data_IF_890579687607
#
_entry.id   IF_890579687607
#
_cell.length_a   1.000
_cell.length_b   1.000
_cell.length_c   1.000
_cell.angle_alpha   90.00
_cell.angle_beta   90.00
_cell.angle_gamma   90.00
#
_symmetry.space_group_name_H-M   'P 1'
#
loop_
_entity.id
_entity.type
_entity.pdbx_description
1 polymer ?
#
# COMPACT_ATOMS: atom_id res chain seq x y z
N UNK A 1 -5.12 2.15 -26.53
CA UNK A 1 -6.49 3.00 -26.12
C UNK A 1 -5.98 4.38 -25.85
N UNK A 2 -6.64 5.21 -26.67
CA UNK A 2 -6.80 6.65 -25.44
C UNK A 2 -7.44 6.39 -24.35
N UNK A 3 -6.47 7.17 -23.16
CA UNK A 3 -7.26 6.94 -22.00
C UNK A 3 -8.74 8.17 -21.97
N UNK A 4 -9.35 8.14 -20.93
CA UNK A 4 -10.65 8.95 -20.75
C UNK A 4 -9.73 10.11 -20.44
N UNK A 5 -10.49 11.02 -20.93
CA UNK A 5 -10.20 12.85 -20.62
C UNK A 5 -9.82 12.61 -18.76
N UNK A 6 -10.57 11.69 -18.04
CA UNK A 6 -10.86 11.76 -16.31
C UNK A 6 -9.54 11.23 -16.10
N UNK A 7 -9.19 9.74 -16.39
CA UNK A 7 -8.14 8.93 -16.42
C UNK A 7 -6.66 9.95 -16.57
N UNK A 8 -6.91 10.38 -18.04
CA UNK A 8 -5.42 11.66 -18.27
C UNK A 8 -5.14 12.96 -17.24
N UNK A 9 -6.66 13.28 -17.01
CA UNK A 9 -6.46 14.45 -15.85
C UNK A 9 -5.87 13.56 -14.30
N UNK A 10 -6.61 12.32 -14.13
CA UNK A 10 -5.99 11.84 -12.42
C UNK A 10 -4.76 11.61 -12.61
N UNK A 11 -3.88 10.83 -13.51
CA UNK A 11 -2.89 10.30 -13.56
C UNK A 11 -1.76 12.19 -13.83
N UNK A 12 -2.22 12.98 -14.08
CA UNK A 12 -1.28 14.29 -14.46
C UNK A 12 -1.38 14.84 -12.83
N UNK A 13 -2.48 14.41 -12.16
CA UNK A 13 -2.55 14.84 -10.67
C UNK A 13 -1.73 14.12 -9.74
N UNK A 14 -1.59 12.84 -10.25
CA UNK A 14 -1.13 12.02 -9.66
C UNK A 14 0.48 12.08 -9.83
N UNK A 15 1.04 12.43 -10.82
CA UNK A 15 2.14 12.63 -11.10
C UNK A 15 3.02 13.86 -10.45
N UNK A 16 2.15 15.22 -10.28
CA UNK A 16 2.33 16.33 -10.06
C UNK A 16 2.20 16.84 -8.81
N UNK A 17 1.77 15.22 -7.58
CA UNK A 17 1.23 16.05 -6.27
C UNK A 17 2.91 15.53 -5.51
N UNK A 18 3.24 16.17 -4.62
CA UNK A 18 4.48 16.34 -4.22
C UNK A 18 4.22 15.56 -2.94
N UNK A 19 3.08 15.00 -2.26
CA UNK A 19 3.16 14.37 -1.11
C UNK A 19 2.72 13.02 -1.66
N UNK A 20 3.13 12.29 -0.61
CA UNK A 20 2.75 10.80 -0.90
C UNK A 20 1.29 10.52 -0.80
N UNK A 21 0.97 10.92 0.20
CA UNK A 21 -0.44 11.41 1.03
C UNK A 21 -1.73 11.39 -0.13
N UNK A 22 -1.13 12.61 -0.99
CA UNK A 22 -1.68 13.26 -1.82
C UNK A 22 -1.83 12.30 -2.76
N UNK A 23 -0.85 11.95 -3.70
CA UNK A 23 -1.03 10.67 -4.62
C UNK A 23 -1.49 9.48 -4.15
N UNK A 24 -1.65 9.08 -2.78
CA UNK A 24 -2.78 7.90 -2.34
C UNK A 24 -3.63 7.64 -2.26
N UNK A 25 -4.25 9.31 -2.02
CA UNK A 25 -5.87 9.55 -2.35
C UNK A 25 -6.36 9.97 -3.36
N UNK A 26 -5.36 10.39 -4.48
CA UNK A 26 -5.57 10.23 -5.87
C UNK A 26 -5.92 9.21 -6.71
N UNK A 27 -4.71 8.01 -5.79
CA UNK A 27 -4.93 6.69 -6.41
C UNK A 27 -6.50 5.90 -6.54
N UNK A 28 -7.40 6.22 -5.33
CA UNK A 28 -8.69 6.00 -5.06
C UNK A 28 -9.67 6.37 -6.36
N UNK A 29 -9.28 7.55 -6.68
CA UNK A 29 -10.26 7.93 -7.73
C UNK A 29 -9.11 7.47 -8.81
N UNK A 30 -8.30 7.40 -9.57
CA UNK A 30 -7.74 6.45 -10.56
C UNK A 30 -8.22 5.57 -10.87
N UNK A 31 -8.19 4.14 -9.52
CA UNK A 31 -9.09 2.84 -10.23
C UNK A 31 -10.23 3.32 -9.97
N UNK A 32 -10.81 4.14 -9.64
CA UNK A 32 -12.21 3.87 -9.99
C UNK A 32 -12.65 4.67 -11.47
N UNK A 33 -11.92 5.33 -11.99
CA UNK A 33 -12.03 6.20 -13.57
C UNK A 33 -11.12 4.97 -14.32
N UNK A 34 -10.42 4.16 -14.27
CA UNK A 34 -9.76 3.31 -14.74
C UNK A 34 -10.76 2.07 -15.01
N UNK A 35 -11.35 1.14 -13.81
CA UNK A 35 -12.23 0.34 -13.89
C UNK A 35 -13.41 1.47 -14.93
N UNK A 36 -14.00 2.67 -14.73
CA UNK A 36 -15.29 2.68 -15.51
C UNK A 36 -14.98 2.09 -17.37
N UNK A 37 -13.59 2.32 -17.29
CA UNK A 37 -13.33 1.85 -19.01
C UNK A 37 -13.31 0.29 -19.06
N UNK A 38 -13.63 -0.24 -18.29
CA UNK A 38 -14.02 -1.74 -18.76
C UNK A 38 -14.82 -1.54 -19.26
N UNK A 39 -16.15 -1.10 -19.38
CA UNK A 39 -17.96 -1.18 -19.50
C UNK A 39 -18.25 -2.26 -18.66
N UNK A 40 -18.06 -1.69 -17.73
CA UNK A 40 -18.66 -2.73 -16.28
C UNK A 40 -19.68 -2.17 -15.65
N UNK A 41 -20.67 -2.79 -14.98
CA UNK A 41 -21.76 -2.23 -14.69
C UNK A 41 -20.60 -1.49 -13.12
N UNK A 42 -21.00 -0.16 -12.63
CA UNK A 42 -20.50 0.27 -11.20
C UNK A 42 -20.95 -0.05 -9.93
N UNK A 43 -22.64 -1.10 -10.28
CA UNK A 43 -22.65 -1.29 -9.01
C UNK A 43 -23.61 -2.60 -9.75
N UNK A 44 -24.20 -3.43 -8.39
CA UNK A 44 -25.03 -4.40 -8.42
C UNK A 44 -26.24 -4.00 -9.34
N UNK A 45 -27.17 -2.69 -8.97
CA UNK A 45 -28.49 -2.45 -9.88
C UNK A 45 -28.16 -2.05 -10.62
N UNK A 46 -26.32 -1.59 -11.90
CA UNK A 46 -26.43 -1.38 -13.15
C UNK A 46 -26.82 -2.68 -13.97
N UNK A 47 -26.07 -3.39 -13.23
CA UNK A 47 -25.90 -4.70 -14.01
C UNK A 47 -27.10 -5.54 -14.75
N UNK A 48 -28.28 -4.84 -13.97
CA UNK A 48 -29.82 -6.06 -14.84
C UNK A 48 -30.67 -4.82 -14.46
N UNK A 49 -30.45 -3.46 -15.00
CA UNK A 49 -31.65 -2.63 -14.91
C UNK A 49 -33.07 -2.46 -14.83
N UNK A 50 -34.04 -2.33 -13.74
CA UNK A 50 -35.43 -2.91 -13.57
C UNK A 50 -35.88 -4.01 -13.44
N UNK A 51 -34.45 -5.26 -13.48
CA UNK A 51 -34.46 -6.36 -13.33
C UNK A 51 -35.06 -7.26 -11.84
N UNK A 52 -33.67 -6.46 -11.08
CA UNK A 52 -33.64 -6.96 -9.82
C UNK A 52 -33.97 -5.42 -9.22
N UNK A 53 -33.87 -5.30 -7.65
CA UNK A 53 -33.95 -4.71 -6.89
C UNK A 53 -32.89 -5.02 -6.31
N UNK A 54 -32.08 -4.45 -5.26
CA UNK A 54 -31.32 -4.54 -4.23
C UNK A 54 -31.54 -4.36 -3.12
N UNK A 55 -31.62 -4.91 -1.87
CA UNK A 55 -32.04 -4.09 -0.80
C UNK A 55 -30.72 -4.57 0.34
N UNK A 56 -29.74 -3.71 0.36
CA UNK A 56 -29.09 -4.06 1.34
C UNK A 56 -29.32 -3.69 2.78
N UNK A 57 -28.89 -4.80 3.41
CA UNK A 57 -29.51 -5.11 5.39
C UNK A 57 -28.47 -5.06 6.14
N UNK A 58 -26.88 -4.94 5.57
CA UNK A 58 -26.29 -4.78 6.30
C UNK A 58 -24.44 -4.86 5.05
N UNK A 59 -23.77 -3.60 5.65
CA UNK A 59 -22.56 -3.33 5.04
C UNK A 59 -21.81 -3.60 6.18
N UNK A 60 -21.31 -4.68 6.53
CA UNK A 60 -20.21 -4.81 8.05
C UNK A 60 -21.07 -4.58 9.09
N UNK A 61 -20.70 -4.01 9.99
CA UNK A 61 -21.16 -3.54 11.02
C UNK A 61 -22.19 -2.70 11.08
N UNK A 62 -22.28 -1.28 9.66
CA UNK A 62 -23.20 -0.65 9.58
C UNK A 62 -24.89 -1.10 8.82
N UNK A 63 -25.75 -1.37 9.83
CA UNK A 63 -27.04 -1.86 9.54
C UNK A 63 -28.03 -0.69 8.52
N UNK A 64 -29.14 -1.17 7.72
CA UNK A 64 -29.74 -0.30 7.28
C UNK A 64 -30.91 0.05 8.07
N UNK A 65 -30.99 1.37 8.74
CA UNK A 65 -31.85 1.95 9.11
C UNK A 65 -32.37 3.47 8.18
N UNK A 66 -33.80 3.74 8.12
CA UNK A 66 -34.12 4.68 8.17
C UNK A 66 -33.66 6.10 9.19
N UNK A 67 -33.72 7.30 8.17
CA UNK A 67 -33.33 8.62 9.72
C UNK A 67 -35.49 8.11 10.12
N UNK A 68 -35.11 9.40 11.33
CA UNK A 68 -35.87 9.88 11.93
C UNK A 68 -37.46 10.20 11.05
N UNK A 69 -38.50 10.05 11.65
CA UNK A 69 -39.98 10.59 11.35
C UNK A 69 -39.81 12.11 10.74
N UNK A 70 -39.06 12.93 11.91
CA UNK A 70 -39.08 14.37 12.06
C UNK A 70 -38.17 14.89 10.98
N UNK A 71 -37.25 14.53 10.21
CA UNK A 71 -36.10 14.37 9.88
C UNK A 71 -36.43 14.51 7.98
N UNK A 72 -37.95 13.78 8.13
CA UNK A 72 -38.49 13.35 6.75
C UNK A 72 -38.50 14.85 5.93
N UNK A 73 -38.87 15.87 6.31
CA UNK A 73 -39.72 16.87 5.36
C UNK A 73 -38.73 17.22 4.29
N UNK A 74 -39.27 17.19 3.31
CA UNK A 74 -39.13 17.54 2.04
C UNK A 74 -38.21 16.25 0.94
N UNK A 75 -38.25 15.20 1.63
CA UNK A 75 -37.93 14.40 1.22
C UNK A 75 -38.94 13.86 -0.30
N UNK A 76 -38.42 14.03 -1.66
CA UNK A 76 -38.85 13.84 -2.89
C UNK A 76 -38.91 12.25 -3.54
N UNK A 77 -39.06 11.56 -2.72
CA UNK A 77 -38.41 10.05 -3.93
C UNK A 77 -39.67 9.59 -4.59
N UNK A 78 -39.46 9.28 -5.65
CA UNK A 78 -40.66 8.21 -6.58
C UNK A 78 -40.03 7.18 -7.14
N UNK A 79 -40.56 6.12 -7.84
CA UNK A 79 -40.18 5.17 -7.93
C UNK A 79 -38.80 4.15 -7.99
N UNK A 80 -38.52 3.38 -7.88
CA UNK A 80 -36.95 2.31 -7.35
C UNK A 80 -35.75 3.56 -7.18
N UNK A 81 -35.43 3.71 -5.95
CA UNK A 81 -34.12 4.32 -5.77
C UNK A 81 -33.44 3.37 -5.00
N UNK A 82 -31.79 3.22 -5.77
CA UNK A 82 -30.84 2.33 -5.21
C UNK A 82 -30.53 2.83 -3.75
N UNK A 83 -30.89 2.00 -3.08
CA UNK A 83 -30.15 2.39 -0.86
C UNK A 83 -29.46 3.21 -1.26
N UNK A 84 -28.35 3.45 -1.92
CA UNK A 84 -26.98 4.48 -1.90
C UNK A 84 -27.59 5.83 -2.12
N UNK A 85 -28.67 6.02 -2.58
CA UNK A 85 -29.62 6.99 -3.19
C UNK A 85 -30.25 7.38 -2.85
N UNK A 86 -30.95 7.02 -1.65
CA UNK A 86 -31.75 6.78 -1.15
C UNK A 86 -32.13 7.66 0.45
N UNK A 87 -32.97 8.53 0.47
CA UNK A 87 -32.27 9.68 1.22
C UNK A 87 -33.61 9.44 2.56
N UNK A 88 -34.27 8.32 2.65
CA UNK A 88 -34.42 7.96 3.71
C UNK A 88 -34.09 7.05 4.99
N UNK A 89 -32.86 6.87 4.38
CA UNK A 89 -31.58 6.12 4.79
C UNK A 89 -30.99 6.78 5.72
N UNK A 90 -29.93 6.21 6.75
CA UNK A 90 -29.39 7.13 7.18
C UNK A 90 -27.80 7.16 6.00
N UNK A 91 -27.47 8.53 6.32
CA UNK A 91 -26.31 9.11 5.48
C UNK A 91 -25.01 7.96 5.75
N UNK A 92 -24.94 7.68 6.94
CA UNK A 92 -23.80 6.53 7.37
C UNK A 92 -23.94 4.92 6.71
N UNK A 93 -25.17 4.52 6.43
CA UNK A 93 -25.56 3.81 5.78
C UNK A 93 -25.82 3.77 4.10
N UNK A 94 -26.12 4.83 3.74
CA UNK A 94 -25.71 5.30 2.08
C UNK A 94 -24.19 5.35 2.16
N UNK A 95 -23.55 6.21 2.53
CA UNK A 95 -21.81 5.88 2.41
C UNK A 95 -21.33 4.78 2.55
N UNK A 96 -21.63 3.91 3.03
CA UNK A 96 -21.01 2.52 3.21
C UNK A 96 -21.74 1.50 1.99
N UNK A 97 -22.69 1.64 1.20
CA UNK A 97 -23.14 0.76 0.20
C UNK A 97 -22.56 1.69 -1.13
N UNK A 98 -22.30 2.63 -0.99
CA UNK A 98 -22.03 3.37 -2.02
C UNK A 98 -20.45 3.09 -2.35
N UNK A 99 -19.51 3.81 -0.96
CA UNK A 99 -17.87 3.51 -0.99
C UNK A 99 -17.89 1.50 -1.21
N UNK A 100 -18.60 0.02 -0.83
CA UNK A 100 -18.28 -0.53 -0.88
C UNK A 100 -18.57 -1.07 -2.22
N UNK A 101 -19.30 -0.34 -3.02
CA UNK A 101 -19.92 -0.39 -4.69
C UNK A 101 -18.63 -0.08 -5.62
N UNK A 102 -18.33 1.03 -5.25
CA UNK A 102 -17.07 1.26 -5.89
C UNK A 102 -15.80 0.57 -5.85
N UNK A 103 -15.87 -0.19 -4.38
CA UNK A 103 -14.29 -0.82 -4.16
C UNK A 103 -14.30 -2.12 -5.21
N UNK A 104 -15.84 -2.71 -4.82
CA UNK A 104 -16.66 -3.45 -5.73
C UNK A 104 -15.84 -3.73 -7.26
N UNK A 105 -16.74 -2.77 -7.88
CA UNK A 105 -16.34 -2.49 -9.01
C UNK A 105 -15.22 -2.73 -9.42
N UNK A 106 -14.53 -1.90 -9.03
CA UNK A 106 -12.95 -2.01 -9.32
C UNK A 106 -12.05 -3.17 -9.32
N UNK A 107 -12.62 -3.65 -7.50
CA UNK A 107 -11.99 -5.20 -8.17
C UNK A 107 -12.58 -6.22 -9.12
N UNK A 108 -14.26 -5.93 -9.70
CA UNK A 108 -14.11 -6.83 -10.94
C UNK A 108 -13.80 -6.53 -12.01
N UNK A 109 -13.38 -5.35 -12.22
CA UNK A 109 -13.29 -4.80 -13.30
C UNK A 109 -11.24 -5.03 -13.84
N UNK A 110 -10.33 -4.57 -13.03
CA UNK A 110 -9.51 -5.40 -12.90
C UNK A 110 -9.21 -7.00 -12.85
N UNK A 111 -10.58 -7.45 -12.10
CA UNK A 111 -10.13 -9.49 -12.53
C UNK A 111 -10.76 -9.63 -13.71
N UNK A 112 -11.73 -8.50 -14.10
CA UNK A 112 -12.50 -9.14 -15.63
C UNK A 112 -13.31 -9.87 -15.54
N UNK A 113 -13.70 -9.86 -14.68
CA UNK A 113 -15.13 -11.14 -14.03
C UNK A 113 -15.92 -10.23 -13.16
N UNK A 114 -17.33 -10.28 -12.66
CA UNK A 114 -18.33 -9.96 -11.67
C UNK A 114 -18.00 -11.58 -10.55
N UNK A 115 -17.38 -10.94 -9.71
CA UNK A 115 -17.63 -11.90 -8.31
C UNK A 115 -19.25 -12.67 -8.01
N UNK A 116 -20.44 -11.65 -8.02
CA UNK A 116 -21.75 -12.21 -7.98
C UNK A 116 -22.28 -12.20 -9.71
N UNK A 117 -22.39 -13.71 -9.53
CA UNK A 117 -23.11 -14.45 -10.52
C UNK A 117 -25.18 -13.64 -10.32
N UNK A 118 -25.65 -13.14 -11.04
CA UNK A 118 -27.28 -12.94 -11.03
C UNK A 118 -27.85 -13.71 -11.73
N UNK A 119 -29.06 -14.49 -10.89
CA UNK A 119 -29.44 -15.68 -11.48
C UNK A 119 -30.06 -14.88 -12.64
N UNK A 120 -30.36 -16.11 -13.56
CA UNK A 120 -31.10 -15.53 -15.43
C UNK A 120 -32.30 -16.19 -15.46
N UNK A 121 -32.95 -16.52 -14.55
CA UNK A 121 -34.35 -16.97 -14.67
C UNK A 121 -35.04 -17.06 -13.38
N UNK A 122 -35.98 -16.73 -13.09
CA UNK A 122 -37.37 -16.87 -11.98
C UNK A 122 -36.85 -18.52 -11.26
N UNK A 123 -36.49 -18.38 -10.25
CA UNK A 123 -36.40 -20.14 -9.52
C UNK A 123 -35.11 -20.65 -10.27
N UNK A 124 -33.82 -20.10 -10.67
CA UNK A 124 -32.33 -20.65 -10.99
C UNK A 124 -31.87 -21.33 -9.85
N UNK A 125 -31.11 -21.87 -9.85
CA UNK A 125 -30.23 -22.64 -8.39
C UNK A 125 -28.97 -21.30 -8.69
N UNK A 126 -28.76 -21.05 -7.87
CA UNK A 126 -27.77 -19.69 -7.18
C UNK A 126 -26.70 -20.49 -7.00
N UNK A 127 -25.64 -20.46 -8.19
CA UNK A 127 -24.28 -20.72 -8.37
C UNK A 127 -23.32 -20.72 -6.96
N UNK A 128 -22.51 -21.59 -6.55
CA UNK A 128 -21.67 -21.07 -5.29
C UNK A 128 -21.07 -20.00 -5.15
N UNK A 129 -21.09 -19.17 -4.27
CA UNK A 129 -20.30 -17.51 -3.90
C UNK A 129 -21.60 -16.89 -3.00
N UNK A 130 -22.54 -16.68 -3.15
CA UNK A 130 -23.65 -15.47 -2.82
C UNK A 130 -23.99 -16.22 -1.23
N UNK A 131 -23.19 -15.98 -0.41
CA UNK A 131 -23.81 -16.47 1.19
C UNK A 131 -24.63 -15.15 1.78
N UNK A 132 -26.01 -15.29 1.45
CA UNK A 132 -27.07 -14.36 1.83
C UNK A 132 -28.59 -13.70 0.95
N UNK A 133 -28.76 -14.48 0.27
CA UNK A 133 -30.09 -14.53 -0.28
C UNK A 133 -31.29 -14.75 -0.26
N UNK A 134 -32.28 -14.09 0.48
CA UNK A 134 -33.82 -14.13 0.99
C UNK A 134 -34.10 -14.04 -0.48
N UNK A 135 -35.04 -14.91 -0.85
CA UNK A 135 -36.25 -14.27 -1.84
C UNK A 135 -37.22 -14.16 -1.02
N UNK A 136 -37.48 -13.01 -1.07
CA UNK A 136 -38.55 -11.60 -0.44
C UNK A 136 -39.99 -12.31 -1.47
N UNK A 137 -40.51 -12.84 -0.98
CA UNK A 137 -41.92 -12.59 -2.31
C UNK A 137 -42.37 -12.23 -2.02
N UNK A 138 -43.10 -11.40 -3.15
CA UNK A 138 -43.86 -10.09 -2.87
C UNK A 138 -45.16 -10.31 -2.34
N UNK A 139 -45.42 -10.79 -1.41
CA UNK A 139 -46.62 -11.45 -0.56
C UNK A 139 -47.11 -10.44 0.65
N UNK A 140 -47.28 -9.42 0.26
CA UNK A 140 -48.17 -9.25 1.86
C UNK A 140 -47.48 -7.93 2.60
N UNK A 141 -48.43 -6.82 2.01
CA UNK A 141 -48.74 -5.35 2.78
C UNK A 141 -47.96 -4.42 2.72
N UNK A 142 -47.89 -3.64 1.73
CA UNK A 142 -47.66 -1.54 1.65
C UNK A 142 -46.96 -1.29 2.12
N UNK A 143 -45.84 -1.03 0.94
CA UNK A 143 -44.47 0.19 0.93
C UNK A 143 -43.76 -0.32 -0.12
N UNK A 144 -44.26 -0.92 -1.14
CA UNK A 144 -43.41 -1.31 -2.56
C UNK A 144 -43.89 -0.48 -3.28
N UNK A 145 -44.44 0.58 -3.35
CA UNK A 145 -44.87 1.03 -5.20
C UNK A 145 -43.46 1.75 -5.72
N UNK A 146 -42.82 1.25 -7.25
CA UNK A 146 -42.06 1.94 -7.52
C UNK A 146 -40.78 0.97 -7.25
N UNK A 147 -40.57 0.23 -6.39
CA UNK A 147 -39.86 -1.26 -6.51
C UNK A 147 -40.05 -2.41 -8.08
N UNK A 148 -38.54 -2.85 -8.70
CA UNK A 148 -38.88 -4.29 -9.48
C UNK A 148 -39.38 -5.12 -8.69
N UNK A 149 -39.95 -6.22 -9.84
CA UNK A 149 -41.16 -7.82 -9.58
C UNK A 149 -39.87 -8.48 -8.58
N UNK A 150 -38.75 -8.22 -8.49
CA UNK A 150 -37.78 -8.75 -8.43
C UNK A 150 -36.72 -8.39 -7.34
N UNK A 151 -36.45 -8.76 -5.65
CA UNK A 151 -35.75 -7.92 -4.69
C UNK A 151 -35.01 -8.85 -4.28
N UNK A 152 -33.42 -8.70 -4.53
CA UNK A 152 -32.55 -9.60 -3.42
C UNK A 152 -31.92 -8.85 -2.44
N UNK A 153 -31.72 -9.61 -1.61
CA UNK A 153 -31.55 -9.33 -0.09
C UNK A 153 -30.47 -9.31 0.07
N UNK A 154 -29.02 -8.12 0.08
CA UNK A 154 -27.85 -7.99 0.45
C UNK A 154 -27.48 -7.88 1.55
N UNK A 155 -26.47 -8.62 2.00
CA UNK A 155 -25.72 -8.25 3.34
C UNK A 155 -24.31 -8.91 2.86
N UNK A 156 -23.15 -8.24 3.64
CA UNK A 156 -21.39 -8.38 3.79
C UNK A 156 -21.45 -8.48 5.10
N UNK A 157 -21.17 -9.59 5.27
CA UNK A 157 -20.69 -9.82 6.86
C UNK A 157 -18.75 -9.07 6.88
N UNK A 158 -18.63 -8.36 7.85
CA UNK A 158 -17.04 -7.92 8.19
C UNK A 158 -16.17 -8.53 8.01
N UNK A 159 -16.20 -10.15 7.88
CA UNK A 159 -14.66 -10.34 7.85
C UNK A 159 -14.91 -10.68 6.22
N UNK A 160 -15.85 -10.44 5.15
CA UNK A 160 -15.78 -10.45 3.61
C UNK A 160 -15.26 -9.23 3.00
N UNK A 161 -16.06 -8.41 4.30
CA UNK A 161 -15.82 -6.91 4.04
C UNK A 161 -14.20 -6.33 4.08
N UNK A 162 -13.37 -7.13 5.40
CA UNK A 162 -12.01 -7.53 5.50
C UNK A 162 -11.23 -7.88 4.37
N UNK A 163 -11.83 -8.66 3.85
CA UNK A 163 -10.69 -9.78 2.64
C UNK A 163 -11.20 -9.06 1.44
N UNK A 164 -11.97 -8.09 1.50
CA UNK A 164 -12.27 -7.38 -0.06
C UNK A 164 -11.32 -5.99 -0.07
N UNK A 165 -11.10 -5.62 1.13
CA UNK A 165 -10.52 -4.69 1.74
C UNK A 165 -9.10 -5.15 1.63
N UNK A 166 -8.99 -6.06 1.93
CA UNK A 166 -7.23 -6.51 1.77
C UNK A 166 -7.03 -6.83 0.04
N UNK A 167 -7.63 -6.95 -0.89
CA UNK A 167 -7.44 -6.72 -2.24
C UNK A 167 -7.59 -5.93 -2.84
N UNK A 168 -8.61 -4.82 -2.15
CA UNK A 168 -8.35 -3.28 -2.63
C UNK A 168 -7.43 -2.64 -2.38
N UNK A 169 -6.43 -2.88 -1.31
CA UNK A 169 -5.18 -2.40 -0.67
C UNK A 169 -4.16 -2.88 -1.26
N UNK A 170 -4.23 -4.45 -2.02
CA UNK A 170 -3.55 -5.00 -2.42
C UNK A 170 -3.22 -4.49 -3.92
N UNK A 171 -4.33 -4.02 -4.65
CA UNK A 171 -4.38 -3.73 -6.09
C UNK A 171 -4.15 -2.66 -5.85
N UNK A 172 -4.26 -1.58 -5.27
CA UNK A 172 -3.61 -0.11 -4.65
C UNK A 172 -2.66 0.35 -4.61
N UNK A 173 -1.87 -0.85 -3.83
CA UNK A 173 0.14 -0.80 -3.76
C UNK A 173 0.41 -1.10 -4.57
N UNK A 174 -0.37 -2.40 -5.72
CA UNK A 174 0.85 -2.66 -6.91
C UNK A 174 0.59 -1.74 -7.82
N UNK A 175 -0.50 -0.61 -8.33
CA UNK A 175 -0.47 0.63 -9.15
C UNK A 175 -0.13 1.51 -8.70
N UNK A 176 -0.18 1.94 -7.10
CA UNK A 176 0.82 3.07 -7.11
C UNK A 176 2.70 2.73 -7.06
N UNK A 177 3.12 1.30 -7.21
CA UNK A 177 4.40 0.72 -7.14
C UNK A 177 4.97 1.11 -8.66
N UNK A 178 3.78 0.62 -9.56
CA UNK A 178 3.65 0.33 -10.99
C UNK A 178 4.16 2.49 -11.50
N UNK A 179 3.18 2.94 -10.99
CA UNK A 179 3.10 4.25 -11.26
C UNK A 179 4.14 5.10 -10.65
N UNK A 180 5.01 5.13 -9.56
CA UNK A 180 5.99 5.78 -8.53
C UNK A 180 6.71 5.71 -9.56
N UNK A 181 7.79 4.41 -9.94
CA UNK A 181 8.24 4.28 -10.63
C UNK A 181 8.68 4.95 -12.01
N UNK A 182 7.20 4.90 -12.97
CA UNK A 182 7.16 6.01 -13.95
C UNK A 182 6.85 7.25 -14.18
N UNK A 183 6.50 8.04 -12.49
CA UNK A 183 6.23 9.41 -12.63
C UNK A 183 7.23 10.20 -11.73
N UNK A 184 7.02 10.25 -10.30
CA UNK A 184 8.24 10.83 -9.86
C UNK A 184 9.30 10.54 -9.29
N UNK A 185 9.76 8.96 -9.17
CA UNK A 185 10.88 8.50 -9.55
C UNK A 185 11.54 8.24 -10.52
N UNK A 186 10.97 8.58 -11.98
CA UNK A 186 11.99 8.70 -12.79
C UNK A 186 12.55 10.35 -13.01
N UNK A 187 11.68 11.19 -12.34
CA UNK A 187 12.74 12.60 -12.46
C UNK A 187 13.94 12.21 -11.47
N UNK A 188 14.38 11.44 -10.37
CA UNK A 188 15.42 11.66 -9.73
C UNK A 188 16.73 10.35 -10.94
N UNK A 189 16.01 9.49 -11.44
CA UNK A 189 16.84 8.23 -12.45
C UNK A 189 17.44 9.36 -13.70
N UNK A 190 16.08 10.22 -14.23
CA UNK A 190 16.98 11.00 -15.09
C UNK A 190 17.96 12.12 -14.96
N UNK A 191 17.83 11.86 -13.70
CA UNK A 191 19.39 13.12 -13.34
C UNK A 191 20.41 13.12 -13.11
N UNK A 192 20.84 11.17 -13.23
CA UNK A 192 21.98 10.18 -13.41
C UNK A 192 22.53 10.54 -14.33
N UNK A 193 23.73 10.68 -14.43
CA UNK A 193 25.07 11.47 -15.61
C UNK A 193 26.00 10.13 -15.92
N UNK A 194 26.29 10.07 -16.94
CA UNK A 194 27.46 9.26 -17.31
C UNK A 194 28.44 10.68 -17.47
N UNK A 195 29.57 10.11 -16.66
CA UNK A 195 31.14 10.84 -16.14
C UNK A 195 32.02 9.95 -17.04
N UNK A 196 33.41 10.81 -17.49
CA UNK A 196 34.16 10.09 -17.67
C UNK A 196 35.11 10.28 -16.69
N UNK A 197 35.39 9.55 -15.86
CA UNK A 197 36.62 9.68 -14.71
C UNK A 197 38.25 9.11 -14.90
N UNK A 198 39.13 9.16 -13.89
CA UNK A 198 40.56 8.65 -14.38
C UNK A 198 40.43 7.14 -14.43
N UNK A 199 39.45 6.27 -13.96
CA UNK A 199 39.58 4.95 -14.07
C UNK A 199 38.36 4.42 -15.23
N UNK A 200 37.77 5.16 -15.91
CA UNK A 200 36.52 4.65 -17.02
C UNK A 200 35.46 5.77 -16.98
N UNK A 201 33.97 5.11 -17.69
CA UNK A 201 32.82 5.65 -17.30
C UNK A 201 32.52 5.33 -15.95
N UNK A 202 32.03 6.18 -15.26
CA UNK A 202 31.29 6.62 -14.20
C UNK A 202 30.16 7.04 -14.38
N UNK A 203 29.04 6.62 -13.28
CA UNK A 203 27.90 7.01 -13.07
C UNK A 203 27.90 8.47 -12.12
N UNK A 204 27.53 9.50 -12.48
CA UNK A 204 27.80 10.54 -11.32
C UNK A 204 26.08 10.85 -11.32
N UNK A 205 26.21 10.70 -9.70
CA UNK A 205 24.75 10.80 -8.95
C UNK A 205 24.38 12.31 -8.46
N UNK A 206 25.72 13.29 -8.44
CA UNK A 206 25.31 14.48 -7.64
C UNK A 206 23.88 15.65 -8.13
N UNK A 207 23.67 15.44 -9.47
CA UNK A 207 22.24 15.93 -9.47
C UNK A 207 21.17 15.72 -9.11
N UNK A 208 20.92 13.68 -8.98
CA UNK A 208 20.11 12.99 -8.63
C UNK A 208 19.72 13.43 -6.41
N UNK A 209 21.21 13.49 -6.00
CA UNK A 209 21.12 13.78 -4.54
C UNK A 209 20.66 15.13 -4.18
N UNK A 210 21.51 15.90 -5.20
CA UNK A 210 20.65 17.55 -4.60
C UNK A 210 19.50 17.36 -4.63
N UNK A 211 18.42 16.89 -5.86
CA UNK A 211 17.19 16.37 -5.96
C UNK A 211 16.84 16.56 -4.55
N UNK A 212 17.20 15.27 -3.92
CA UNK A 212 16.93 14.45 -2.59
C UNK A 212 17.38 15.36 -1.84
N UNK A 213 18.28 15.86 -1.57
CA UNK A 213 18.20 17.22 -0.37
C UNK A 213 17.53 17.97 -0.52
N UNK A 214 17.27 18.59 -1.61
CA UNK A 214 16.11 19.69 -2.05
C UNK A 214 14.63 19.30 -1.39
N UNK A 215 13.94 17.94 -2.13
CA UNK A 215 13.06 17.30 -1.16
C UNK A 215 13.05 17.48 0.35
N UNK A 216 14.07 16.96 1.19
CA UNK A 216 14.25 16.65 2.01
C UNK A 216 13.85 18.40 2.87
N UNK A 217 14.24 19.22 2.69
CA UNK A 217 14.94 20.17 2.87
C UNK A 217 13.59 21.21 2.97
N UNK A 218 12.85 21.21 1.57
CA UNK A 218 11.24 21.47 1.66
C UNK A 218 10.61 20.90 2.92
N UNK A 219 10.37 19.55 2.65
CA UNK A 219 9.59 18.68 3.90
C UNK A 219 10.28 16.92 4.42
N UNK A 220 11.09 17.20 5.12
CA UNK A 220 11.66 16.12 6.15
C UNK A 220 11.12 14.61 5.94
N UNK A 221 9.62 14.53 6.66
CA UNK A 221 9.01 13.78 6.37
C UNK A 221 8.86 12.88 5.23
N UNK A 222 7.96 14.04 3.81
CA UNK A 222 8.09 13.41 2.57
C UNK A 222 9.66 13.10 1.75
N UNK A 223 10.45 13.77 2.11
CA UNK A 223 11.63 13.99 1.46
C UNK A 223 12.01 12.34 2.09
N UNK A 224 12.14 11.92 2.98
CA UNK A 224 12.62 10.45 3.67
C UNK A 224 12.02 9.73 3.23
N UNK A 225 10.40 9.82 3.12
CA UNK A 225 9.86 8.56 1.98
C UNK A 225 10.19 8.76 0.87
N UNK A 226 10.42 9.30 0.11
CA UNK A 226 10.86 9.71 -1.10
C UNK A 226 12.34 9.02 -1.54
N UNK A 227 12.77 8.96 -0.61
CA UNK A 227 14.38 8.58 -0.46
C UNK A 227 14.10 6.66 -0.43
N UNK A 228 12.86 6.26 0.50
CA UNK A 228 13.02 5.37 0.85
C UNK A 228 11.66 4.52 -0.41
N UNK A 229 11.37 5.27 -1.18
CA UNK A 229 10.29 4.77 -1.64
C UNK A 229 11.95 4.19 -3.19
N UNK A 230 12.93 5.53 -3.63
CA UNK A 230 13.75 5.21 -4.16
C UNK A 230 14.65 3.53 -4.21
N UNK A 231 15.00 3.77 -2.89
CA UNK A 231 15.57 2.73 -1.89
C UNK A 231 14.62 1.38 -2.61
N UNK A 232 13.71 1.09 -2.08
CA UNK A 232 13.01 -0.11 -2.15
C UNK A 232 12.75 -0.29 -3.77
N UNK A 233 12.28 0.34 -4.54
CA UNK A 233 12.06 0.45 -6.11
C UNK A 233 13.33 0.39 -7.21
N UNK A 234 14.28 0.91 -6.88
CA UNK A 234 15.23 1.35 -7.41
C UNK A 234 16.49 0.78 -6.73
N UNK A 235 16.70 0.60 -5.40
CA UNK A 235 18.15 0.30 -4.49
C UNK A 235 19.00 -0.91 -5.69
N UNK A 236 18.58 -1.47 -5.85
CA UNK A 236 19.14 -2.71 -6.61
C UNK A 236 19.92 -2.69 -7.69
N UNK A 237 19.41 -1.63 -8.61
CA UNK A 237 19.73 -0.94 -9.73
C UNK A 237 20.89 -0.40 -9.41
N UNK A 238 20.55 0.83 -8.33
CA UNK A 238 21.27 2.14 -8.30
C UNK A 238 22.54 1.30 -7.70
N UNK A 239 22.86 0.41 -6.60
CA UNK A 239 23.56 0.12 -5.99
C UNK A 239 24.57 -0.84 -6.73
N UNK A 240 24.35 -1.43 -8.15
CA UNK A 240 24.90 -1.98 -9.30
C UNK A 240 25.59 -0.87 -9.78
N UNK A 241 25.59 0.19 -9.69
CA UNK A 241 26.13 1.31 -10.15
C UNK A 241 26.71 2.09 -9.38
N UNK A 242 26.89 1.56 -7.97
CA UNK A 242 27.90 2.40 -6.79
C UNK A 242 26.96 3.67 -6.28
N UNK A 243 25.39 3.56 -6.21
CA UNK A 243 24.63 4.37 -5.15
C UNK A 243 24.45 3.57 -4.20
N UNK A 244 24.56 4.42 -3.05
CA UNK A 244 23.18 3.91 -2.10
C UNK A 244 22.99 4.44 -1.39
N UNK A 245 21.51 4.60 -0.95
CA UNK A 245 20.83 5.53 -0.41
C UNK A 245 20.85 5.22 1.68
N UNK A 246 21.57 4.19 1.66
CA UNK A 246 21.02 3.61 3.01
C UNK A 246 21.58 4.63 4.00
N UNK A 247 22.77 4.88 3.77
CA UNK A 247 23.33 5.75 4.65
C UNK A 247 22.51 7.34 5.34
N UNK A 248 22.19 7.55 3.80
CA UNK A 248 21.42 9.01 3.74
C UNK A 248 19.87 8.88 4.50
N UNK A 249 19.32 7.42 4.66
CA UNK A 249 17.92 7.04 5.22
C UNK A 249 18.42 7.14 6.46
N UNK A 250 19.60 6.56 6.91
CA UNK A 250 19.60 6.89 8.51
C UNK A 250 19.55 7.87 9.22
N UNK A 251 20.52 9.07 8.43
CA UNK A 251 20.62 10.27 8.54
C UNK A 251 19.12 10.99 8.79
N UNK A 252 18.72 10.87 8.06
CA UNK A 252 17.32 11.35 7.75
C UNK A 252 16.38 10.88 8.82
N UNK A 253 15.87 9.66 8.68
CA UNK A 253 15.12 9.05 10.35
C UNK A 253 15.76 9.41 11.85
N UNK A 254 17.20 9.95 11.52
CA UNK A 254 17.26 10.02 12.95
C UNK A 254 16.88 11.61 13.35
N UNK A 255 16.77 12.36 12.39
CA UNK A 255 16.74 13.88 12.76
C UNK A 255 14.70 14.05 12.04
N UNK A 256 13.99 13.34 11.53
CA UNK A 256 12.99 13.39 11.04
C UNK A 256 12.05 13.22 12.52
N UNK A 257 11.21 13.12 13.66
CA UNK A 257 10.07 13.07 14.02
C UNK A 257 9.28 11.93 13.62
N UNK A 258 9.53 10.39 13.43
CA UNK A 258 8.27 9.86 12.82
C UNK A 258 7.38 9.56 13.78
N UNK A 259 6.62 10.28 13.58
CA UNK A 259 5.18 9.88 13.70
C UNK A 259 4.27 8.49 13.46
N UNK A 260 2.91 8.38 14.57
CA UNK A 260 2.41 6.98 13.99
C UNK A 260 2.37 7.08 12.50
N UNK A 261 1.83 7.87 11.80
CA UNK A 261 1.77 7.61 10.68
C UNK A 261 2.78 7.67 9.30
N UNK A 262 4.23 8.13 9.93
CA UNK A 262 5.36 7.27 9.13
C UNK A 262 5.52 6.68 9.41
N UNK A 263 5.46 5.87 10.82
CA UNK A 263 6.44 4.63 11.12
C UNK A 263 5.75 3.63 10.54
N UNK A 264 3.84 3.74 10.61
CA UNK A 264 3.16 2.50 9.15
C UNK A 264 3.36 2.55 8.62
N UNK A 265 3.64 4.10 7.52
CA UNK A 265 4.31 3.68 6.39
C UNK A 265 5.77 2.96 5.83
N UNK A 266 6.82 3.78 6.75
CA UNK A 266 7.87 2.64 6.81
C UNK A 266 7.73 1.71 6.82
N UNK A 267 6.98 0.91 7.32
CA UNK A 267 6.72 -0.93 7.98
C UNK A 267 5.91 -1.59 6.75
N UNK A 268 4.78 -0.59 5.93
CA UNK A 268 4.20 -0.84 4.86
C UNK A 268 5.38 -0.95 3.48
N UNK A 269 6.33 -0.13 3.52
CA UNK A 269 7.41 -0.44 2.84
C UNK A 269 8.60 -1.07 2.60
N UNK A 270 8.31 -2.05 4.13
CA UNK A 270 9.10 -3.01 4.46
C UNK A 270 10.47 -2.57 5.02
N UNK A 271 10.42 -1.26 4.86
CA UNK A 271 11.04 -0.68 6.50
C UNK A 271 11.12 -0.91 7.72
N UNK A 272 11.76 -1.08 8.78
CA UNK A 272 12.19 -0.93 10.27
C UNK A 272 12.73 0.06 10.43
N UNK A 273 12.23 1.01 11.49
CA UNK A 273 13.16 2.42 11.49
C UNK A 273 13.08 2.17 13.06
N UNK A 274 14.19 2.24 13.95
CA UNK A 274 13.65 2.78 15.41
C UNK A 274 15.13 3.09 15.86
N UNK A 275 14.77 3.27 17.22
CA UNK A 275 15.87 3.49 18.23
C UNK A 275 15.60 2.03 19.65
N UNK A 276 17.06 2.05 20.41
CA UNK A 276 16.60 0.57 20.88
C UNK A 276 17.20 -0.60 20.88
N UNK A 277 15.92 -0.90 20.85
CA UNK A 277 16.13 -2.55 20.59
C UNK A 277 15.00 -2.92 19.80
N UNK A 278 15.56 -3.28 18.41
CA UNK A 278 14.54 -3.36 17.04
C UNK A 278 14.68 -4.66 16.97
N UNK A 279 13.45 -5.32 16.38
CA UNK A 279 13.57 -6.68 15.98
C UNK A 279 12.49 -6.49 14.49
N UNK A 280 13.61 -7.54 13.81
CA UNK A 280 12.47 -7.56 12.80
C UNK A 280 11.67 -8.85 12.69
N UNK A 281 11.77 -9.73 11.66
CA UNK A 281 10.33 -10.29 11.67
C UNK A 281 11.11 -12.10 10.46
N UNK A 282 10.32 -12.42 10.31
CA UNK A 282 10.49 -14.07 9.67
C UNK A 282 11.04 -14.11 8.31
N UNK A 283 10.76 -12.72 7.32
CA UNK A 283 10.43 -11.95 5.70
C UNK A 283 11.97 -11.40 5.85
N UNK A 284 12.25 -11.19 4.90
CA UNK A 284 13.49 -10.59 4.45
C UNK A 284 13.67 -9.39 4.86
N UNK A 285 13.58 -8.18 5.75
CA UNK A 285 13.93 -7.08 6.81
C UNK A 285 14.54 -5.80 5.52
N UNK A 286 14.18 -4.43 5.82
CA UNK A 286 15.34 -3.55 5.87
C UNK A 286 15.60 -3.38 7.51
N UNK A 287 15.98 -2.83 7.92
CA UNK A 287 16.35 -2.36 9.34
C UNK A 287 17.37 -1.20 9.37
N UNK A 288 16.75 -0.06 10.54
CA UNK A 288 17.63 1.06 10.46
C UNK A 288 17.55 1.48 11.55
N UNK A 289 18.89 1.61 12.60
CA UNK A 289 18.71 2.12 13.70
C UNK A 289 19.09 3.53 13.31
N UNK A 290 18.57 4.24 15.02
CA UNK A 290 18.79 5.51 14.59
C UNK A 290 20.45 6.12 15.24
N UNK A 291 20.27 7.69 16.03
CA UNK A 291 21.50 7.52 16.78
C UNK A 291 20.91 6.95 17.94
N UNK A 292 22.45 6.45 18.93
CA UNK A 292 22.21 5.97 19.74
C UNK A 292 22.61 4.33 19.92
N UNK A 293 23.04 3.51 21.24
CA UNK A 293 23.32 2.59 21.16
C UNK A 293 21.92 1.71 20.78
N UNK A 294 22.05 0.65 19.54
CA UNK A 294 21.04 0.22 19.37
C UNK A 294 22.00 -1.37 19.74
N UNK A 295 20.47 -1.94 19.50
CA UNK A 295 20.21 -3.92 19.88
C UNK A 295 19.55 -3.84 18.59
N UNK A 296 19.61 -4.74 17.82
CA UNK A 296 18.67 -4.84 16.57
C UNK A 296 19.37 -6.67 15.97
N UNK A 297 18.16 -7.32 16.02
CA UNK A 297 17.93 -8.37 15.52
C UNK A 297 16.75 -8.87 14.48
N UNK A 298 17.36 -9.23 13.65
CA UNK A 298 16.75 -9.18 12.22
C UNK A 298 15.52 -10.06 11.79
N UNK A 299 16.05 -11.79 12.52
CA UNK A 299 15.10 -12.67 12.97
C UNK A 299 15.72 -13.85 11.55
N UNK A 300 14.76 -14.44 10.76
CA UNK A 300 14.55 -14.94 9.62
C UNK A 300 14.79 -14.50 8.38
N UNK A 301 15.50 -14.98 7.02
CA UNK A 301 15.32 -13.95 6.44
C UNK A 301 16.86 -13.73 5.82
N UNK A 302 16.95 -13.17 4.55
CA UNK A 302 18.14 -12.23 3.79
C UNK A 302 17.83 -10.80 4.69
N UNK A 303 18.33 -10.31 5.45
CA UNK A 303 18.34 -8.94 5.92
C UNK A 303 19.52 -7.68 6.01
N UNK A 304 18.95 -6.77 5.46
CA UNK A 304 19.74 -5.38 5.78
C UNK A 304 19.42 -4.64 7.15
N UNK A 305 20.85 -4.91 7.64
CA UNK A 305 21.14 -4.18 8.90
C UNK A 305 21.79 -2.90 9.18
N UNK A 306 21.71 -1.57 9.20
CA UNK A 306 22.10 -0.43 9.55
C UNK A 306 22.14 0.26 11.41
N UNK A 307 23.19 -0.18 11.47
CA UNK A 307 23.12 0.58 13.23
C UNK A 307 23.33 1.96 13.53
N UNK A 308 23.72 2.82 12.64
CA UNK A 308 24.06 4.33 12.63
C UNK A 308 24.72 4.86 13.41
N UNK A 309 24.52 5.64 14.05
CA UNK A 309 25.27 6.92 14.84
C UNK A 309 25.28 5.70 16.40
N UNK A 310 26.73 5.40 17.07
CA UNK A 310 26.89 5.13 18.35
C UNK A 310 27.23 3.50 18.36
N UNK A 311 27.71 2.94 19.88
CA UNK A 311 27.88 1.71 19.97
C UNK A 311 26.78 0.77 19.78
N UNK A 312 26.86 -0.18 18.32
CA UNK A 312 25.64 -1.12 18.02
C UNK A 312 25.40 -2.87 18.57
N UNK A 313 24.97 -3.19 18.12
CA UNK A 313 24.64 -4.36 18.53
C UNK A 313 23.96 -5.27 17.37
N UNK A 314 24.53 -5.79 16.54
CA UNK A 314 23.77 -6.04 15.16
C UNK A 314 23.68 -7.32 15.16
N UNK A 315 22.53 -8.25 15.35
CA UNK A 315 22.45 -9.83 14.67
C UNK A 315 21.46 -10.21 13.62
N UNK A 316 22.03 -10.16 12.68
CA UNK A 316 21.68 -11.04 11.73
C UNK A 316 20.61 -12.35 11.46
N UNK A 317 21.63 -13.08 12.64
CA UNK A 317 20.66 -14.13 12.81
C UNK A 317 20.18 -15.37 11.75
N UNK A 318 19.28 -15.56 10.89
CA UNK A 318 19.33 -16.80 10.26
C UNK A 318 19.23 -16.15 8.45
N UNK A 319 20.02 -16.57 7.67
CA UNK A 319 19.97 -15.78 6.20
C UNK A 319 21.04 -15.51 5.59
N UNK A 320 20.92 -15.24 4.20
CA UNK A 320 22.06 -14.13 4.36
C UNK A 320 22.22 -12.92 4.21
N UNK A 321 22.73 -12.42 5.18
CA UNK A 321 22.64 -11.12 5.64
C UNK A 321 23.43 -9.84 5.07
N UNK A 322 23.18 -8.64 5.07
CA UNK A 322 23.80 -7.24 5.02
C UNK A 322 24.03 -6.89 6.46
N UNK A 323 25.16 -6.46 7.08
CA UNK A 323 25.50 -5.81 8.59
C UNK A 323 26.23 -4.70 8.17
N UNK A 324 25.85 -3.43 8.19
CA UNK A 324 26.67 -1.86 8.79
C UNK A 324 26.39 -1.66 9.83
N UNK A 325 27.13 -1.24 10.98
CA UNK A 325 27.40 -0.96 11.83
C UNK A 325 27.52 0.36 11.78
N UNK A 326 27.61 1.26 10.70
CA UNK A 326 27.54 2.85 11.13
C UNK A 326 28.69 3.68 11.71
N UNK A 327 28.50 4.67 12.35
CA UNK A 327 29.71 5.21 12.59
C UNK A 327 29.59 4.99 14.92
N UNK A 328 30.22 4.15 15.01
CA UNK A 328 30.82 4.60 16.52
C UNK A 328 31.92 2.63 16.88
N UNK A 329 31.42 2.05 17.38
CA UNK A 329 32.32 0.52 17.86
C UNK A 329 31.28 -0.38 18.26
N UNK A 330 31.23 -1.36 16.82
CA UNK A 330 30.15 -2.14 16.81
C UNK A 330 30.52 -3.75 17.40
N UNK A 331 29.71 -3.94 17.29
CA UNK A 331 28.82 -5.53 16.97
C UNK A 331 28.57 -5.84 16.44
N UNK A 332 29.49 -7.00 15.76
CA UNK A 332 28.00 -7.28 14.06
C UNK A 332 28.27 -9.02 14.30
N UNK A 333 26.99 -9.47 14.22
CA UNK A 333 26.53 -10.59 13.88
C UNK A 333 25.81 -11.51 13.46
N UNK A 334 26.26 -11.68 12.11
CA UNK A 334 25.99 -12.47 10.80
C UNK A 334 25.06 -13.59 11.04
N UNK A 335 25.63 -14.31 12.12
CA UNK A 335 25.00 -15.73 12.67
C UNK A 335 24.84 -16.69 11.59
N UNK A 336 24.05 -17.25 10.92
CA UNK A 336 23.88 -18.56 9.96
C UNK A 336 23.88 -17.77 8.48
N UNK A 337 24.19 -19.01 7.46
CA UNK A 337 24.43 -17.67 6.21
C UNK A 337 25.35 -16.92 5.81
N UNK A 338 25.35 -16.61 4.43
CA UNK A 338 26.56 -15.82 3.93
C UNK A 338 26.26 -14.56 3.78
N UNK A 339 26.96 -13.74 5.21
CA UNK A 339 26.82 -12.77 5.44
C UNK A 339 27.93 -11.24 4.70
N UNK A 340 27.53 -10.27 4.29
CA UNK A 340 28.35 -9.61 4.13
C UNK A 340 28.97 -8.65 5.27
N UNK A 341 29.83 -7.81 5.30
CA UNK A 341 29.66 -6.91 6.33
C UNK A 341 30.28 -5.70 5.79
N UNK A 342 29.64 -4.22 5.87
CA UNK A 342 30.20 -3.54 5.03
C UNK A 342 30.91 -2.43 5.94
N UNK A 343 32.47 -1.54 5.18
CA UNK A 343 32.78 -0.79 6.50
C UNK A 343 33.41 0.29 5.47
N UNK A 344 33.09 1.45 5.94
CA UNK A 344 33.35 2.82 5.66
C UNK A 344 34.73 3.53 6.44
N UNK A 345 34.46 4.85 5.79
CA UNK A 345 35.60 5.60 6.90
C UNK A 345 34.62 6.64 7.60
N UNK A 346 34.97 6.41 9.02
CA UNK A 346 34.37 6.82 9.98
C UNK A 346 33.71 5.92 11.50
N UNK A 347 33.92 4.34 10.36
CA UNK A 347 32.59 3.25 11.86
C UNK A 347 33.21 2.85 12.58
N UNK A 348 34.80 3.46 12.82
CA UNK A 348 35.52 3.52 13.99
C UNK A 348 36.07 1.90 14.46
N UNK A 349 35.92 1.49 15.46
CA UNK A 349 36.45 0.11 16.06
C UNK A 349 34.96 -0.90 16.24
N UNK A 350 34.96 -1.74 14.46
CA UNK A 350 34.28 -2.97 14.95
C UNK A 350 34.46 -4.34 15.33
N UNK A 351 33.98 -5.08 15.80
CA UNK A 351 34.00 -6.52 16.07
C UNK A 351 32.90 -7.18 15.58
N UNK A 352 33.51 -8.07 14.71
CA UNK A 352 32.53 -8.90 13.73
C UNK A 352 32.60 -10.50 14.81
N UNK A 353 31.82 -10.61 15.64
CA UNK A 353 31.52 -11.72 16.28
C UNK A 353 31.85 -13.01 15.90
N UNK A 354 32.00 -14.14 16.67
CA UNK A 354 31.98 -15.69 15.50
C UNK A 354 30.77 -16.24 15.41
N UNK A 355 30.64 -16.34 14.02
CA UNK A 355 29.52 -17.05 13.14
C UNK A 355 29.40 -18.58 14.25
N UNK A 356 27.95 -19.10 15.10
CA UNK A 356 27.42 -19.63 15.55
C UNK A 356 27.58 -21.20 14.16
N UNK A 357 27.54 -20.97 12.89
CA UNK A 357 27.27 -21.63 11.95
C UNK A 357 28.79 -22.38 11.65
N UNK A 358 28.84 -23.58 11.41
CA UNK A 358 30.06 -24.19 11.54
C UNK A 358 29.65 -25.02 9.87
N UNK A 359 29.16 -24.33 9.22
CA UNK A 359 28.59 -25.13 8.27
C UNK A 359 30.08 -25.08 6.79
N UNK A 360 30.43 -25.55 6.19
CA UNK A 360 31.45 -26.00 5.20
C UNK A 360 31.35 -24.95 3.88
N UNK A 361 29.67 -24.67 3.98
CA UNK A 361 29.30 -23.90 2.45
C UNK A 361 29.12 -22.22 3.23
N UNK A 362 29.80 -21.82 4.73
CA UNK A 362 29.35 -20.51 5.25
C UNK A 362 30.78 -19.52 4.57
N UNK A 363 30.68 -18.56 3.82
CA UNK A 363 31.43 -17.62 2.88
C UNK A 363 30.81 -15.90 3.28
N UNK A 364 31.16 -15.94 4.02
CA UNK A 364 31.40 -14.37 4.28
C UNK A 364 31.86 -13.59 3.63
N UNK A 365 31.18 -12.26 3.25
CA UNK A 365 31.85 -11.08 2.70
C UNK A 365 32.54 -9.97 3.39
N UNK A 366 33.50 -8.97 3.54
CA UNK A 366 34.09 -7.91 3.93
C UNK A 366 34.21 -6.86 3.05
#
# INVERSE_FOLDING_TARGET
>A
ASLSPQLAGLLEDFTQASTREARWTILDQLLDAWADTSGMAESLDERQPGQFGFLYQSIGNVTRSLIPAEDRIDIQQSGYVPDAENELLTQEFRNAVAAWSTKIHVLEAFNGQYFFDLPETAGGALKAGVRGLSEGSSGGGSILLGWPERVLLVSYSQGQLDFLQQGYDALKQSVYEALAVQGHLQTYLDAVQLTIGEDGIEFDFTAMEAMLDEAYANDPANGLLGLVELQKYQGDALASLGWSGAERIVAWAGEVPLDAGTQAHLKALGLIVGSGRIAGTADGDEIFGQGGNDSISAGSGNDHLYGGEGNDTLYGEAGDDVLDGGAGNDHLYGAAGNDTYLFGHGDGQDTIGSDRDTSSTKHNVL
#
